data_IF_510547406774
#
_entry.id   IF_510547406774
#
_cell.length_a   1.000
_cell.length_b   1.000
_cell.length_c   1.000
_cell.angle_alpha   90.00
_cell.angle_beta   90.00
_cell.angle_gamma   90.00
#
_symmetry.space_group_name_H-M   'P 1'
#
loop_
_entity.id
_entity.type
_entity.pdbx_description
1 polymer ?
#
# COMPACT_ATOMS: atom_id res chain seq x y z
N UNK A 1 -71.89 2.15 -43.68
CA UNK A 1 -72.37 1.25 -42.39
C UNK A 1 -71.28 0.21 -41.84
N UNK A 2 -71.31 0.05 -40.13
CA UNK A 2 -70.27 -0.58 -39.29
C UNK A 2 -69.16 -0.32 -39.00
N UNK A 3 -68.44 0.07 -38.12
CA UNK A 3 -67.46 0.10 -37.22
C UNK A 3 -66.71 -0.94 -36.66
N UNK A 4 -65.08 -0.68 -36.70
CA UNK A 4 -64.22 -1.70 -35.74
C UNK A 4 -63.01 -0.80 -35.87
N UNK A 5 -62.40 -0.78 -34.61
CA UNK A 5 -62.41 -0.91 -33.35
C UNK A 5 -60.96 -0.39 -32.62
N UNK A 6 -61.22 0.46 -31.64
CA UNK A 6 -59.90 1.48 -31.06
C UNK A 6 -59.02 0.75 -30.19
N UNK A 7 -57.93 0.50 -30.22
CA UNK A 7 -56.86 0.02 -29.03
C UNK A 7 -55.74 1.08 -29.03
N UNK A 8 -55.60 1.73 -27.90
CA UNK A 8 -55.10 1.87 -27.25
C UNK A 8 -53.01 2.18 -26.92
N UNK A 9 -52.95 2.88 -26.50
CA UNK A 9 -51.77 3.85 -26.54
C UNK A 9 -50.86 3.25 -25.55
N UNK A 10 -49.77 3.18 -26.01
CA UNK A 10 -48.56 3.11 -24.83
C UNK A 10 -47.46 3.96 -25.36
N UNK A 11 -47.07 4.76 -24.59
CA UNK A 11 -45.09 5.36 -23.87
C UNK A 11 -44.18 4.15 -24.15
N UNK A 12 -43.41 4.66 -24.88
CA UNK A 12 -42.48 3.87 -24.71
C UNK A 12 -41.28 4.91 -24.35
N UNK A 13 -41.14 5.46 -22.79
CA UNK A 13 -40.08 6.07 -22.85
C UNK A 13 -38.77 4.95 -21.94
N UNK A 14 -37.85 5.21 -23.20
CA UNK A 14 -36.50 4.43 -23.07
C UNK A 14 -35.26 4.49 -22.98
N UNK A 15 -34.72 4.89 -21.82
CA UNK A 15 -32.96 4.99 -20.91
C UNK A 15 -32.47 5.55 -22.21
N UNK A 16 -31.83 6.88 -22.48
CA UNK A 16 -30.38 7.45 -22.62
C UNK A 16 -29.51 6.55 -21.81
N UNK A 17 -28.91 5.47 -21.84
CA UNK A 17 -27.68 5.06 -20.65
C UNK A 17 -26.57 6.23 -21.49
N UNK A 18 -26.30 7.16 -20.51
CA UNK A 18 -24.88 7.94 -20.67
C UNK A 18 -24.16 6.46 -20.28
N UNK A 19 -23.40 5.95 -20.50
CA UNK A 19 -22.36 5.04 -20.40
C UNK A 19 -21.41 6.25 -19.59
N UNK A 20 -21.28 6.40 -18.33
CA UNK A 20 -19.81 6.91 -17.83
C UNK A 20 -18.52 5.73 -17.98
N UNK A 21 -17.82 6.08 -18.77
CA UNK A 21 -16.68 5.26 -18.68
C UNK A 21 -16.25 5.36 -17.54
N UNK A 22 -16.00 4.64 -17.05
CA UNK A 22 -15.34 4.26 -15.12
C UNK A 22 -14.21 3.76 -16.02
N UNK A 23 -13.28 4.67 -16.34
CA UNK A 23 -12.09 4.53 -16.79
C UNK A 23 -11.19 4.06 -15.33
N UNK A 24 -11.04 2.78 -15.66
CA UNK A 24 -10.00 1.55 -15.24
C UNK A 24 -8.72 2.70 -15.07
N UNK A 25 -8.48 3.47 -13.57
CA UNK A 25 -7.08 3.52 -13.49
C UNK A 25 -6.50 2.53 -14.02
N UNK A 26 -5.84 2.69 -14.10
CA UNK A 26 -4.20 1.73 -14.17
C UNK A 26 -4.17 1.64 -12.31
N UNK A 27 -4.27 0.30 -11.78
CA UNK A 27 -3.72 0.47 -10.67
C UNK A 27 -2.00 0.53 -10.57
N UNK A 28 -1.91 1.83 -10.18
CA UNK A 28 -0.42 2.14 -9.83
C UNK A 28 -0.20 0.79 -8.92
N UNK A 29 0.68 -0.30 -9.30
CA UNK A 29 1.61 -1.12 -8.32
C UNK A 29 2.07 -0.41 -7.28
N UNK A 30 2.09 -0.15 -6.11
CA UNK A 30 2.59 0.31 -5.05
C UNK A 30 4.10 0.13 -5.35
N UNK A 31 4.81 1.12 -6.02
CA UNK A 31 5.92 0.84 -6.65
C UNK A 31 6.88 1.40 -5.58
N UNK A 32 7.59 -0.10 -5.01
CA UNK A 32 8.60 -0.15 -4.26
C UNK A 32 9.90 0.23 -4.88
N UNK A 33 9.76 1.70 -4.65
CA UNK A 33 11.15 2.01 -5.68
C UNK A 33 12.56 2.58 -5.21
N UNK A 34 12.52 3.21 -3.88
CA UNK A 34 13.54 3.47 -3.18
C UNK A 34 13.67 5.14 -2.58
N UNK A 35 12.41 5.70 -2.98
CA UNK A 35 12.41 6.33 -2.89
C UNK A 35 11.38 7.22 -2.03
N UNK A 36 11.28 7.20 -0.83
CA UNK A 36 10.14 8.04 0.41
C UNK A 36 9.45 8.85 0.09
N UNK A 37 8.61 9.16 -0.41
CA UNK A 37 7.58 10.34 -0.86
C UNK A 37 6.61 10.54 0.34
N UNK A 38 5.61 11.01 0.01
CA UNK A 38 4.16 11.74 0.67
C UNK A 38 3.28 10.51 0.87
N UNK A 39 2.71 9.82 1.44
CA UNK A 39 2.12 8.64 1.61
C UNK A 39 2.20 7.54 1.21
N UNK A 40 3.51 7.39 1.98
CA UNK A 40 4.59 6.42 2.09
C UNK A 40 5.27 5.78 3.66
N UNK A 41 5.26 4.51 3.94
CA UNK A 41 5.73 4.51 5.29
C UNK A 41 7.22 3.74 4.75
N UNK A 42 8.39 4.06 4.84
CA UNK A 42 9.54 3.55 4.74
C UNK A 42 10.31 2.57 5.81
N UNK A 43 10.77 1.69 5.39
CA UNK A 43 11.47 1.05 6.31
C UNK A 43 13.43 1.16 5.51
N UNK A 44 14.11 1.39 6.76
CA UNK A 44 15.50 1.64 6.01
C UNK A 44 16.78 0.63 6.79
N UNK A 45 17.59 0.35 6.15
CA UNK A 45 18.22 -1.44 6.38
C UNK A 45 19.49 -0.28 7.42
N UNK A 46 19.68 0.68 7.66
CA UNK A 46 20.26 1.60 9.00
C UNK A 46 19.36 2.25 9.63
N UNK A 47 20.41 2.13 10.84
CA UNK A 47 20.27 3.27 11.50
C UNK A 47 19.72 4.31 10.92
N UNK A 48 18.69 5.81 11.67
CA UNK A 48 18.89 7.03 11.53
C UNK A 48 18.39 7.37 10.15
N UNK A 49 17.24 6.43 9.28
CA UNK A 49 16.80 6.10 8.32
C UNK A 49 17.92 6.57 6.95
N UNK A 50 18.54 5.99 7.15
CA UNK A 50 20.18 6.16 6.42
C UNK A 50 20.06 4.79 5.18
N UNK A 51 20.98 5.12 3.80
CA UNK A 51 21.00 4.18 3.14
C UNK A 51 19.56 3.78 2.55
N UNK A 52 19.69 2.56 1.92
CA UNK A 52 18.23 2.30 1.07
C UNK A 52 16.86 2.07 1.86
N UNK A 53 15.98 1.72 1.28
CA UNK A 53 14.68 1.80 1.91
C UNK A 53 13.40 1.04 0.92
N UNK A 54 13.05 0.21 1.58
CA UNK A 54 11.96 -0.44 1.28
C UNK A 54 10.55 0.51 2.01
N UNK A 55 10.31 1.37 0.77
CA UNK A 55 9.01 2.48 0.99
C UNK A 55 7.61 1.31 0.18
N UNK A 56 6.54 1.73 1.46
CA UNK A 56 5.58 0.74 1.51
C UNK A 56 4.14 2.03 1.41
N UNK A 57 3.64 1.46 -0.02
CA UNK A 57 2.13 2.65 -0.37
C UNK A 57 1.00 2.10 0.18
N UNK A 58 0.96 0.22 0.50
CA UNK A 58 0.19 -1.10 0.81
C UNK A 58 0.72 -1.32 1.53
N UNK A 59 -0.56 -2.33 2.42
CA UNK A 59 -0.05 -2.99 3.42
C UNK A 59 0.56 -4.40 2.80
N UNK A 60 1.78 -5.21 3.48
CA UNK A 60 2.32 -6.14 2.62
C UNK A 60 2.43 -7.29 3.76
N UNK A 61 2.11 -8.21 3.46
CA UNK A 61 1.70 -9.73 4.43
C UNK A 61 3.27 -10.25 4.76
N UNK A 62 4.07 -9.86 3.55
CA UNK A 62 6.00 -10.81 3.54
C UNK A 62 6.92 -9.79 2.79
N UNK A 63 7.46 -9.84 3.53
CA UNK A 63 8.80 -9.17 3.08
C UNK A 63 9.75 -10.28 2.48
N UNK A 64 9.42 -11.38 2.24
CA UNK A 64 10.65 -12.34 1.62
C UNK A 64 10.97 -12.26 -0.04
N UNK A 65 10.12 -11.75 -0.24
CA UNK A 65 10.10 -11.34 -2.15
C UNK A 65 10.34 -9.76 -2.14
N UNK A 66 10.56 -8.93 -1.12
CA UNK A 66 11.08 -7.44 -1.19
C UNK A 66 12.76 -7.25 -0.74
N UNK A 67 13.14 -6.46 -1.69
CA UNK A 67 14.68 -5.78 -1.71
C UNK A 67 14.66 -4.37 -1.29
N UNK A 68 15.38 -3.80 -0.73
CA UNK A 68 15.80 -2.63 0.07
C UNK A 68 16.31 -1.80 -2.13
N UNK A 69 15.42 -0.49 -1.58
CA UNK A 69 15.56 0.11 -3.22
C UNK A 69 16.49 1.21 -3.33
N UNK A 70 17.30 1.79 -3.65
CA UNK A 70 18.21 2.94 -4.28
C UNK A 70 19.75 2.50 -4.66
N UNK A 71 20.85 3.45 -4.55
CA UNK A 71 21.52 3.56 -4.65
C UNK A 71 22.75 3.34 -4.06
N UNK A 72 22.64 2.91 -2.59
CA UNK A 72 23.78 2.58 -1.17
C UNK A 72 23.73 1.03 -1.49
N UNK A 73 25.14 1.16 -0.21
CA UNK A 73 25.45 -0.14 0.04
C UNK A 73 23.96 -0.91 -0.07
N UNK A 74 22.90 -1.42 0.79
CA UNK A 74 22.26 -2.53 0.77
C UNK A 74 21.06 -2.31 -0.27
N UNK A 75 21.51 -1.79 -0.84
CA UNK A 75 20.76 -1.61 -2.22
C UNK A 75 20.63 -3.61 -3.13
N UNK A 76 19.51 -3.95 -3.05
CA UNK A 76 18.74 -5.32 -3.33
C UNK A 76 19.17 -6.39 -2.20
N UNK A 77 19.78 -5.75 -0.92
CA UNK A 77 19.49 -6.58 0.25
C UNK A 77 18.00 -7.07 0.47
N UNK A 78 17.43 -8.13 0.82
CA UNK A 78 16.22 -8.55 1.19
C UNK A 78 15.99 -7.30 2.56
N UNK A 79 15.19 -7.48 2.37
CA UNK A 79 14.36 -5.95 3.43
C UNK A 79 13.49 -7.16 4.31
N UNK A 80 13.62 -8.32 4.33
CA UNK A 80 12.97 -9.57 5.54
C UNK A 80 14.17 -9.82 6.68
N UNK A 81 13.82 -9.47 7.90
CA UNK A 81 14.94 -9.63 9.16
C UNK A 81 16.01 -8.60 8.60
N UNK A 82 15.72 -7.82 7.97
CA UNK A 82 17.12 -6.66 7.99
C UNK A 82 16.76 -5.06 8.11
N UNK A 83 15.72 -4.30 8.91
CA UNK A 83 15.38 -3.39 8.98
C UNK A 83 15.91 -2.54 10.47
N UNK A 84 16.49 -1.53 9.94
CA UNK A 84 16.77 -0.82 11.41
C UNK A 84 16.23 0.21 12.08
N UNK A 85 15.52 1.19 10.69
CA UNK A 85 14.94 2.01 10.89
C UNK A 85 13.99 2.41 10.78
N UNK A 86 12.94 3.49 10.44
CA UNK A 86 11.62 3.73 9.69
C UNK A 86 11.27 4.87 9.95
N UNK A 87 10.61 5.69 8.88
CA UNK A 87 10.21 6.95 8.61
C UNK A 87 8.36 6.86 8.04
N UNK A 88 7.46 7.24 8.52
CA UNK A 88 6.10 7.21 8.58
C UNK A 88 5.95 8.88 8.13
N UNK A 89 5.77 8.63 6.48
CA UNK A 89 5.58 9.83 5.70
C UNK A 89 4.13 9.42 5.22
N UNK A 90 3.48 8.82 5.47
CA UNK A 90 2.05 8.79 5.60
C UNK A 90 1.00 9.49 6.24
N UNK A 91 -0.08 8.99 5.81
CA UNK A 91 -1.63 9.95 7.04
C UNK A 91 -1.87 8.74 7.72
N UNK A 92 -1.92 7.61 7.65
CA UNK A 92 -1.60 6.30 8.09
C UNK A 92 -0.59 6.02 8.98
N UNK A 93 -1.25 5.48 10.56
CA UNK A 93 -0.46 4.60 10.86
C UNK A 93 0.02 3.37 10.13
N UNK A 94 1.27 3.03 10.66
CA UNK A 94 1.54 1.57 10.65
C UNK A 94 1.84 0.38 11.14
N UNK A 95 1.65 -0.76 11.22
CA UNK A 95 1.89 -1.81 12.10
C UNK A 95 2.90 -2.48 11.82
N UNK A 96 3.81 -2.93 12.25
CA UNK A 96 5.05 -3.91 11.93
C UNK A 96 5.19 -5.19 12.67
N UNK A 97 5.18 -6.19 12.18
CA UNK A 97 5.59 -7.33 12.70
C UNK A 97 7.07 -8.28 12.47
N UNK A 98 7.03 -8.85 13.35
CA UNK A 98 8.66 -9.78 13.19
C UNK A 98 8.19 -10.76 12.44
N UNK A 99 7.33 -11.24 11.70
CA UNK A 99 6.86 -12.46 11.29
C UNK A 99 6.08 -12.58 9.99
N UNK A 100 5.72 -12.96 8.90
CA UNK A 100 4.93 -12.82 8.02
C UNK A 100 3.79 -12.88 8.57
N UNK A 101 2.27 -12.42 7.76
CA UNK A 101 0.96 -12.48 8.17
C UNK A 101 0.29 -11.80 9.39
N UNK A 102 1.48 -10.66 9.57
CA UNK A 102 1.12 -10.31 11.12
C UNK A 102 1.51 -11.13 12.19
N UNK A 103 2.64 -12.25 11.83
CA UNK A 103 2.50 -12.99 13.24
C UNK A 103 3.72 -12.53 13.83
N UNK A 104 4.19 -13.68 14.72
CA UNK A 104 5.30 -12.86 15.92
C UNK A 104 4.79 -11.39 16.80
N UNK A 105 6.17 -10.66 17.28
CA UNK A 105 5.92 -9.24 18.11
C UNK A 105 5.09 -8.13 16.91
N UNK A 106 4.60 -7.41 17.36
CA UNK A 106 3.72 -6.12 16.53
C UNK A 106 4.16 -4.86 17.36
N UNK A 107 4.22 -3.34 16.49
CA UNK A 107 3.97 -2.25 17.06
C UNK A 107 3.73 -1.69 16.46
N UNK A 108 2.81 -0.26 16.71
CA UNK A 108 2.39 0.68 15.86
C UNK A 108 3.71 1.83 16.20
N UNK A 109 3.34 2.11 14.12
CA UNK A 109 3.80 3.47 14.16
C UNK A 109 3.07 4.75 13.67
N UNK A 110 3.14 5.46 14.62
CA UNK A 110 2.21 7.03 14.42
C UNK A 110 2.46 7.22 12.64
N UNK A 111 1.43 8.16 11.87
CA UNK A 111 2.08 9.16 11.16
C UNK A 111 2.68 10.17 11.30
N UNK A 112 3.28 10.32 10.51
CA UNK A 112 4.65 11.23 10.77
C UNK A 112 6.00 10.92 11.72
N UNK A 113 6.12 9.80 12.19
CA UNK A 113 6.68 9.35 13.19
C UNK A 113 8.14 8.79 12.51
N UNK A 114 9.20 8.68 13.21
CA UNK A 114 10.24 8.44 12.05
C UNK A 114 11.53 7.90 13.49
N UNK A 115 12.01 6.74 13.19
CA UNK A 115 13.04 6.53 14.58
C UNK A 115 14.09 4.99 14.32
N UNK A 116 14.58 4.95 15.14
CA UNK A 116 15.48 3.89 14.85
C UNK A 116 14.70 2.23 15.67
N UNK A 117 14.63 1.23 15.03
CA UNK A 117 14.01 0.25 15.82
C UNK A 117 14.59 -0.25 17.29
N UNK A 118 13.83 -1.00 17.95
CA UNK A 118 14.40 -1.04 19.32
C UNK A 118 14.86 -2.83 19.22
N UNK A 119 15.54 -3.18 19.91
CA UNK A 119 16.24 -4.71 19.64
C UNK A 119 15.22 -5.75 19.70
N UNK A 120 14.05 -5.51 19.96
CA UNK A 120 12.79 -6.42 19.52
C UNK A 120 12.56 -6.47 17.83
N UNK A 121 12.97 -5.51 16.97
CA UNK A 121 12.45 -4.93 15.60
C UNK A 121 13.64 -5.15 15.11
N UNK A 122 14.50 -4.56 15.09
CA UNK A 122 16.44 -4.50 14.84
C UNK A 122 16.56 -5.85 14.00
N UNK A 123 16.45 -5.66 12.86
CA UNK A 123 16.80 -6.80 12.00
C UNK A 123 15.64 -8.31 11.67
N UNK A 124 14.46 -7.87 12.35
CA UNK A 124 13.44 -8.77 12.72
C UNK A 124 12.09 -8.63 11.85
N UNK A 125 11.78 -7.45 11.05
CA UNK A 125 10.71 -7.26 10.74
C UNK A 125 10.77 -8.01 9.45
N UNK A 126 9.21 -8.55 8.93
CA UNK A 126 8.61 -9.25 8.05
C UNK A 126 7.51 -9.09 7.01
N UNK A 127 6.66 -8.10 8.01
CA UNK A 127 5.46 -8.02 7.65
C UNK A 127 4.78 -6.35 8.04
N UNK A 128 4.01 -5.51 7.23
CA UNK A 128 3.68 -4.46 7.59
C UNK A 128 2.33 -4.20 7.09
N UNK A 129 1.31 -3.27 8.24
CA UNK A 129 0.05 -3.06 7.61
C UNK A 129 -0.16 -1.50 7.97
N UNK A 130 -0.86 -0.87 7.32
CA UNK A 130 -1.73 0.00 7.59
C UNK A 130 -2.87 0.60 7.99
N UNK A 131 -3.42 1.31 8.95
CA UNK A 131 -4.65 0.93 9.54
C UNK A 131 -5.30 2.62 9.66
#
# INVERSE_FOLDING_TARGET
>A
MKFGNSLRAVAAAGLVLTTVGIGAGSASAAEKDGWLTNGEFGLFCYQNQTNSVLDLYASDSNFADDYFKGTQSCANQSANDWTESYSNRDTYAWKVHTDWKGGGYGTSIAAGARGNTNVTFTNSISSAYFF
#
